data_IF_336824506261
#
_entry.id   IF_336824506261
#
_cell.length_a   1.000
_cell.length_b   1.000
_cell.length_c   1.000
_cell.angle_alpha   90.00
_cell.angle_beta   90.00
_cell.angle_gamma   90.00
#
_symmetry.space_group_name_H-M   'P 1'
#
loop_
_entity.id
_entity.type
_entity.pdbx_description
1 polymer ?
#
# COMPACT_ATOMS: atom_id res chain seq x y z
N UNK A 1 -6.92 -7.67 11.96
CA UNK A 1 -7.36 -8.34 10.92
C UNK A 1 -6.54 -9.21 10.50
N UNK A 2 -7.07 -10.48 10.50
CA UNK A 2 -6.10 -11.35 10.29
C UNK A 2 -5.64 -10.98 8.41
N UNK A 3 -4.47 -11.11 8.09
CA UNK A 3 -4.10 -11.30 6.79
C UNK A 3 -4.59 -11.86 5.73
N UNK A 4 -5.55 -11.08 5.00
CA UNK A 4 -5.92 -12.08 3.80
C UNK A 4 -5.20 -12.70 3.12
N UNK A 5 -5.17 -14.02 2.58
CA UNK A 5 -4.66 -14.17 2.16
C UNK A 5 -4.93 -13.31 0.54
N UNK A 6 -3.66 -13.74 -0.15
CA UNK A 6 -3.70 -13.26 -2.04
C UNK A 6 -4.30 -14.33 -2.34
N UNK A 7 -5.25 -13.57 -3.21
CA UNK A 7 -6.32 -14.52 -4.03
C UNK A 7 -6.85 -13.56 -5.22
N UNK A 8 -6.81 -13.88 -6.38
CA UNK A 8 -7.81 -13.61 -7.68
C UNK A 8 -8.97 -13.67 -7.38
N UNK A 9 -10.24 -12.85 -7.61
CA UNK A 9 -11.44 -13.10 -7.07
C UNK A 9 -12.58 -12.92 -9.05
N UNK A 10 -13.24 -13.50 -9.13
CA UNK A 10 -14.33 -12.98 -10.04
C UNK A 10 -15.59 -12.79 -9.79
N UNK A 11 -15.77 -11.85 -10.09
CA UNK A 11 -17.48 -11.03 -9.87
C UNK A 11 -18.62 -10.73 -10.88
N UNK A 12 -19.80 -11.68 -10.99
CA UNK A 12 -20.62 -11.56 -11.68
C UNK A 12 -21.49 -10.01 -12.04
N UNK A 13 -21.04 -9.21 -12.69
CA UNK A 13 -22.15 -8.20 -12.71
C UNK A 13 -23.05 -8.63 -13.51
N UNK A 14 -24.28 -9.12 -13.27
CA UNK A 14 -25.90 -9.48 -13.77
C UNK A 14 -26.74 -8.12 -12.96
N UNK A 15 -26.37 -7.30 -13.86
CA UNK A 15 -27.26 -5.95 -13.95
C UNK A 15 -27.87 -5.28 -12.69
N UNK A 16 -26.81 -4.22 -12.08
CA UNK A 16 -27.13 -3.24 -11.71
C UNK A 16 -27.03 -3.15 -9.91
N UNK A 17 -26.76 -3.85 -8.81
CA UNK A 17 -26.53 -3.08 -7.49
C UNK A 17 -25.44 -3.60 -6.50
N UNK A 18 -25.11 -5.27 -7.18
CA UNK A 18 -23.89 -5.58 -6.37
C UNK A 18 -23.04 -7.02 -7.04
N UNK A 19 -21.88 -6.53 -7.44
CA UNK A 19 -20.91 -8.14 -7.56
C UNK A 19 -21.22 -8.81 -6.82
N UNK A 20 -21.42 -10.59 -7.76
CA UNK A 20 -21.75 -11.62 -6.39
C UNK A 20 -20.25 -12.21 -6.90
N UNK A 21 -19.65 -12.27 -5.94
CA UNK A 21 -18.69 -13.34 -5.94
C UNK A 21 -19.17 -15.02 -6.49
N UNK A 22 -18.25 -15.24 -7.66
CA UNK A 22 -18.38 -16.06 -8.66
C UNK A 22 -17.40 -17.13 -8.73
N UNK A 23 -16.22 -16.87 -8.01
CA UNK A 23 -14.90 -17.83 -7.79
C UNK A 23 -14.12 -16.90 -7.37
N UNK A 24 -12.89 -17.74 -6.47
CA UNK A 24 -11.54 -16.84 -6.61
C UNK A 24 -10.51 -18.78 -6.35
N UNK A 25 -9.43 -17.77 -6.59
CA UNK A 25 -7.91 -18.37 -6.68
C UNK A 25 -7.30 -17.98 -5.48
N UNK A 26 -6.81 -19.10 -4.26
CA UNK A 26 -6.02 -18.69 -3.31
C UNK A 26 -4.71 -19.72 -3.29
N UNK A 27 -4.95 -20.73 -3.64
CA UNK A 27 -3.75 -21.84 -3.51
C UNK A 27 -2.51 -21.22 -4.05
N UNK A 28 -2.61 -21.52 -5.09
CA UNK A 28 -1.01 -21.02 -5.93
C UNK A 28 -0.33 -19.74 -5.20
N UNK A 29 -1.09 -18.74 -4.23
CA UNK A 29 -0.23 -18.23 -4.10
C UNK A 29 0.13 -17.76 -2.54
N UNK A 30 -0.23 -18.94 -1.75
CA UNK A 30 -0.14 -18.95 0.13
C UNK A 30 0.81 -18.26 0.09
N UNK A 31 2.24 -18.03 -0.06
CA UNK A 31 3.38 -17.31 0.33
C UNK A 31 3.98 -16.06 -0.11
N UNK A 32 2.86 -15.67 -1.24
CA UNK A 32 3.35 -14.93 -2.13
C UNK A 32 2.40 -13.72 -2.39
N UNK A 33 2.95 -12.37 -2.75
CA UNK A 33 1.80 -11.28 -2.91
C UNK A 33 1.59 -11.64 -4.26
N UNK A 34 0.87 -11.33 -5.20
CA UNK A 34 0.01 -10.86 -6.30
C UNK A 34 0.31 -9.37 -6.24
N UNK A 35 0.90 -9.46 -7.54
CA UNK A 35 1.10 -7.63 -8.61
C UNK A 35 0.21 -7.39 -9.16
N UNK A 36 -0.39 -8.19 -9.98
CA UNK A 36 -1.14 -7.77 -11.24
C UNK A 36 -2.38 -8.93 -11.54
N UNK A 37 -3.35 -8.80 -12.57
CA UNK A 37 -3.96 -9.55 -13.06
C UNK A 37 -4.09 -9.19 -14.45
N UNK A 38 -4.31 -9.68 -15.63
CA UNK A 38 -4.56 -8.97 -16.60
C UNK A 38 -5.44 -10.58 -17.26
N UNK A 39 -7.01 -10.10 -17.76
CA UNK A 39 -7.55 -11.25 -18.54
C UNK A 39 -7.08 -11.18 -20.04
N UNK A 40 -7.16 -12.47 -20.57
CA UNK A 40 -7.08 -12.08 -22.27
C UNK A 40 -8.16 -11.53 -22.66
N UNK A 41 -7.78 -11.18 -24.07
CA UNK A 41 -8.96 -10.31 -24.93
C UNK A 41 -9.81 -11.26 -25.46
N UNK A 42 -10.19 -12.11 -25.57
CA UNK A 42 -10.95 -13.58 -25.78
C UNK A 42 -11.72 -13.62 -24.19
N UNK A 43 -11.18 -13.07 -23.14
CA UNK A 43 -11.73 -13.56 -22.07
C UNK A 43 -11.76 -14.81 -21.10
N UNK A 44 -11.15 -15.84 -22.03
CA UNK A 44 -10.95 -17.15 -21.47
C UNK A 44 -9.69 -17.71 -20.39
N UNK A 45 -8.59 -17.10 -20.81
CA UNK A 45 -7.76 -17.21 -19.76
C UNK A 45 -7.16 -15.59 -18.74
N UNK A 46 -7.30 -15.84 -17.53
CA UNK A 46 -5.84 -14.83 -16.90
C UNK A 46 -4.61 -14.81 -16.44
N UNK A 47 -4.08 -14.00 -17.04
CA UNK A 47 -2.70 -13.85 -16.28
C UNK A 47 -2.71 -13.19 -14.62
N UNK A 48 -1.75 -13.95 -13.95
CA UNK A 48 -1.34 -13.31 -12.97
C UNK A 48 0.23 -13.13 -12.78
N UNK A 49 0.78 -12.17 -12.17
CA UNK A 49 2.58 -12.41 -11.31
C UNK A 49 1.88 -12.23 -10.15
N UNK A 50 3.06 -13.07 -9.80
CA UNK A 50 3.48 -12.70 -8.35
C UNK A 50 5.16 -12.10 -7.76
N UNK A 51 5.52 -11.95 -6.73
CA UNK A 51 6.72 -12.02 -6.08
C UNK A 51 7.57 -12.61 -5.95
N UNK A 52 7.48 -13.81 -5.87
CA UNK A 52 8.38 -15.36 -6.61
C UNK A 52 8.45 -15.01 -7.91
N UNK A 53 8.53 -13.86 -9.32
CA UNK A 53 8.73 -13.87 -10.30
C UNK A 53 8.37 -15.30 -11.25
N UNK A 54 6.99 -15.65 -11.05
CA UNK A 54 6.83 -16.58 -11.33
C UNK A 54 4.98 -15.63 -12.10
N UNK A 55 4.83 -15.85 -13.55
CA UNK A 55 3.87 -15.65 -14.24
C UNK A 55 3.05 -17.01 -13.83
N UNK A 56 1.74 -16.82 -14.32
CA UNK A 56 0.87 -17.65 -13.79
C UNK A 56 -0.40 -17.68 -14.96
N UNK A 57 -0.76 -18.41 -15.40
CA UNK A 57 -2.05 -18.63 -16.47
C UNK A 57 -3.10 -19.46 -15.78
N UNK A 58 -4.64 -19.04 -16.02
CA UNK A 58 -5.39 -19.81 -15.36
C UNK A 58 -6.57 -19.93 -16.50
N UNK A 59 -7.21 -20.22 -16.91
CA UNK A 59 -8.45 -20.82 -17.33
C UNK A 59 -9.81 -20.28 -16.54
N UNK A 60 -10.63 -19.84 -17.60
CA UNK A 60 -11.65 -19.18 -16.85
C UNK A 60 -12.88 -20.45 -16.99
N UNK A 61 -12.47 -21.35 -15.97
CA UNK A 61 -13.77 -22.62 -16.27
C UNK A 61 -13.65 -22.51 -14.55
N UNK A 62 -15.47 -23.08 -14.34
CA UNK A 62 -15.54 -22.85 -13.29
C UNK A 62 -15.00 -24.33 -12.54
N UNK A 63 -14.06 -23.81 -11.07
CA UNK A 63 -13.24 -25.16 -10.58
C UNK A 63 -12.19 -25.13 -11.10
N UNK A 64 -11.53 -24.11 -11.61
CA UNK A 64 -9.91 -24.15 -12.02
C UNK A 64 -9.08 -23.49 -10.39
N UNK A 65 -8.59 -24.81 -9.49
CA UNK A 65 -7.48 -24.16 -8.60
C UNK A 65 -6.17 -23.97 -8.96
N UNK A 66 -5.50 -24.19 -9.94
CA UNK A 66 -3.96 -24.63 -10.06
C UNK A 66 -3.67 -23.64 -11.28
N UNK A 67 -2.65 -23.25 -12.02
CA UNK A 67 -2.26 -22.47 -12.85
C UNK A 67 -2.27 -23.31 -13.99
N UNK A 68 -2.64 -23.02 -15.35
CA UNK A 68 -2.48 -24.16 -16.21
C UNK A 68 -1.12 -24.00 -16.62
N UNK A 69 -0.66 -22.83 -16.70
CA UNK A 69 1.02 -22.77 -17.13
C UNK A 69 1.63 -21.43 -16.32
N UNK A 70 2.66 -22.03 -15.62
CA UNK A 70 3.48 -21.70 -14.69
C UNK A 70 4.71 -21.14 -15.49
N UNK A 71 5.25 -19.43 -15.84
CA UNK A 71 6.31 -19.59 -16.64
C UNK A 71 7.05 -18.57 -15.36
N UNK A 72 8.58 -18.79 -16.15
CA UNK A 72 9.68 -18.36 -14.41
C UNK A 72 10.70 -17.19 -15.57
N UNK A 73 10.02 -15.91 -14.47
CA UNK A 73 10.78 -14.35 -14.98
C UNK A 73 12.39 -14.90 -14.51
N UNK A 74 13.56 -14.73 -15.09
CA UNK A 74 14.59 -14.20 -13.90
C UNK A 74 14.56 -13.27 -13.33
N UNK A 75 13.51 -12.79 -12.96
CA UNK A 75 13.94 -11.40 -11.81
C UNK A 75 12.22 -11.22 -11.55
N UNK A 76 11.97 -9.91 -10.72
CA UNK A 76 10.88 -8.93 -10.39
C UNK A 76 10.62 -8.69 -11.84
N UNK A 77 9.09 -8.94 -12.09
CA UNK A 77 8.23 -8.41 -12.97
C UNK A 77 7.70 -7.24 -12.83
N UNK A 78 7.77 -6.43 -13.49
CA UNK A 78 7.10 -5.06 -13.10
C UNK A 78 5.98 -4.78 -13.81
N UNK A 79 5.60 -5.62 -15.55
CA UNK A 79 4.75 -5.22 -15.95
C UNK A 79 4.50 -6.23 -17.02
N UNK A 80 3.14 -6.58 -17.64
CA UNK A 80 3.02 -7.62 -18.50
C UNK A 80 1.66 -7.47 -19.59
N UNK A 81 1.83 -7.79 -20.60
CA UNK A 81 0.86 -7.35 -21.50
C UNK A 81 0.56 -8.41 -22.47
N UNK A 82 -0.56 -8.94 -22.30
CA UNK A 82 -1.65 -9.61 -23.92
C UNK A 82 -1.23 -9.15 -24.95
N UNK A 83 -1.20 -10.20 -25.73
CA UNK A 83 -1.51 -9.47 -27.45
C UNK A 83 -2.72 -9.20 -27.62
N UNK A 84 -2.63 -7.91 -28.60
CA UNK A 84 -4.39 -7.24 -28.19
C UNK A 84 -5.05 -7.80 -29.24
N UNK A 85 -4.78 -8.67 -29.60
CA UNK A 85 -5.55 -9.85 -30.81
C UNK A 85 -5.23 -11.06 -30.61
N UNK A 86 -5.05 -11.28 -29.39
CA UNK A 86 -4.92 -12.77 -28.74
C UNK A 86 -6.39 -13.42 -28.85
N UNK A 87 -6.45 -15.11 -29.33
CA UNK A 87 -7.58 -15.67 -29.26
C UNK A 87 -7.30 -16.97 -29.39
N UNK A 88 -7.95 -17.39 -28.43
CA UNK A 88 -7.57 -19.05 -27.94
C UNK A 88 -7.64 -19.90 -29.50
N UNK A 89 -8.47 -19.12 -29.63
CA UNK A 89 -8.75 -20.37 -31.75
C UNK A 89 -7.26 -20.43 -32.59
N UNK A 90 -6.09 -19.20 -32.62
CA UNK A 90 -5.22 -19.08 -32.58
C UNK A 90 -4.06 -19.44 -32.25
N UNK A 91 -3.18 -20.69 -32.74
CA UNK A 91 -2.19 -20.51 -31.31
C UNK A 91 -1.33 -19.58 -31.77
N UNK A 92 -1.11 -18.71 -32.90
CA UNK A 92 -0.22 -17.91 -33.54
C UNK A 92 -0.38 -16.80 -32.68
N UNK A 93 -1.09 -16.39 -32.00
CA UNK A 93 -1.83 -15.04 -31.18
C UNK A 93 -1.80 -14.65 -30.00
N UNK A 94 -1.74 -16.42 -29.53
CA UNK A 94 -1.41 -16.67 -27.88
C UNK A 94 -0.19 -16.37 -27.83
N UNK A 95 0.01 -15.25 -27.30
CA UNK A 95 1.29 -14.39 -27.09
C UNK A 95 1.13 -13.19 -26.02
N UNK A 96 2.16 -13.35 -24.40
CA UNK A 96 2.13 -11.91 -24.19
C UNK A 96 3.76 -11.58 -23.68
N UNK A 97 3.90 -10.48 -23.27
CA UNK A 97 5.15 -9.71 -22.94
C UNK A 97 5.51 -9.51 -21.62
N UNK A 98 6.73 -9.69 -21.35
CA UNK A 98 7.09 -9.76 -19.77
C UNK A 98 8.20 -8.52 -19.75
N UNK A 99 8.00 -7.36 -18.48
CA UNK A 99 9.50 -7.06 -17.97
C UNK A 99 9.66 -7.50 -16.60
N UNK A 100 10.71 -7.35 -16.56
CA UNK A 100 11.66 -7.74 -15.44
C UNK A 100 12.56 -7.02 -15.16
N UNK A 101 13.12 -7.38 -13.96
CA UNK A 101 14.41 -6.61 -13.27
C UNK A 101 15.83 -6.78 -14.13
N UNK A 102 16.76 -6.79 -14.04
CA UNK A 102 18.28 -7.05 -15.29
C UNK A 102 17.71 -8.06 -16.51
N UNK A 103 16.65 -8.09 -16.66
CA UNK A 103 16.29 -8.76 -18.00
C UNK A 103 15.35 -8.15 -18.77
N UNK A 104 15.57 -8.71 -20.22
CA UNK A 104 15.00 -7.84 -21.46
C UNK A 104 13.75 -8.32 -21.46
N UNK A 105 12.89 -7.81 -22.26
CA UNK A 105 11.53 -7.78 -22.24
C UNK A 105 10.97 -9.02 -23.26
N UNK A 106 10.58 -10.25 -22.54
CA UNK A 106 10.38 -11.58 -23.19
C UNK A 106 9.25 -11.69 -23.72
N UNK A 107 8.83 -12.19 -24.69
CA UNK A 107 7.70 -12.59 -25.74
C UNK A 107 7.25 -13.90 -25.43
N UNK A 108 6.25 -14.40 -24.65
CA UNK A 108 6.14 -15.97 -24.07
C UNK A 108 5.04 -16.39 -25.22
N UNK A 109 5.08 -17.54 -25.32
CA UNK A 109 3.92 -18.54 -25.81
C UNK A 109 2.88 -18.74 -24.82
N UNK A 110 1.35 -18.50 -24.58
CA UNK A 110 0.66 -18.60 -23.91
C UNK A 110 0.11 -20.01 -23.46
N UNK A 111 0.49 -20.57 -24.59
CA UNK A 111 -0.20 -22.01 -24.88
C UNK A 111 0.87 -22.86 -24.54
N UNK A 112 2.14 -23.03 -24.50
CA UNK A 112 2.97 -23.85 -24.44
C UNK A 112 4.02 -23.30 -23.25
N UNK A 113 3.85 -21.76 -22.66
CA UNK A 113 4.82 -21.52 -21.81
C UNK A 113 6.09 -21.30 -22.05
N UNK A 114 6.47 -21.05 -23.47
CA UNK A 114 7.86 -21.24 -23.83
C UNK A 114 8.01 -19.86 -24.55
N UNK A 115 9.37 -19.39 -24.35
CA UNK A 115 10.05 -18.26 -24.70
C UNK A 115 9.96 -18.09 -26.19
N UNK A 116 9.44 -17.11 -26.61
CA UNK A 116 9.12 -16.80 -28.06
C UNK A 116 10.23 -16.12 -28.77
N UNK A 117 10.71 -15.33 -27.92
CA UNK A 117 11.56 -13.84 -28.49
C UNK A 117 11.77 -13.22 -27.02
N UNK A 118 13.04 -12.12 -26.92
CA UNK A 118 13.57 -11.17 -25.88
C UNK A 118 13.95 -10.18 -26.64
N UNK A 119 13.76 -9.11 -26.41
CA UNK A 119 13.69 -7.43 -26.85
C UNK A 119 14.77 -6.68 -25.99
N UNK A 120 16.06 -6.79 -26.66
CA UNK A 120 16.61 -6.30 -25.84
C UNK A 120 17.29 -4.85 -25.44
N UNK A 121 17.15 -3.82 -24.67
CA UNK A 121 17.47 -2.54 -24.58
C UNK A 121 18.49 -2.22 -23.67
N UNK A 122 19.70 -1.69 -24.23
CA UNK A 122 21.15 -1.41 -23.80
C UNK A 122 21.14 0.10 -23.52
N UNK A 123 21.68 0.53 -22.42
CA UNK A 123 22.14 2.06 -21.96
C UNK A 123 23.08 2.27 -22.88
N UNK A 124 23.88 3.50 -22.60
CA UNK A 124 25.23 4.07 -22.73
C UNK A 124 26.02 3.65 -23.04
N UNK A 125 26.44 2.53 -21.92
CA UNK A 125 27.18 1.84 -21.05
C UNK A 125 27.65 0.29 -21.97
N UNK A 126 26.47 -0.04 -22.80
CA UNK A 126 26.37 -1.66 -23.37
C UNK A 126 25.64 -1.98 -22.05
N UNK A 127 24.96 -1.50 -20.78
CA UNK A 127 24.50 -2.86 -19.97
C UNK A 127 22.88 -2.76 -20.29
N UNK A 128 22.68 -3.79 -20.09
CA UNK A 128 21.41 -4.02 -20.30
C UNK A 128 20.28 -3.68 -19.24
N UNK A 129 19.45 -2.32 -19.88
CA UNK A 129 18.62 -1.76 -18.95
C UNK A 129 17.05 -2.41 -18.73
N UNK A 130 16.11 -2.09 -17.84
CA UNK A 130 14.94 -3.09 -17.81
C UNK A 130 14.08 -2.11 -17.76
N UNK A 131 12.84 -2.04 -18.69
CA UNK A 131 11.26 -1.77 -18.84
C UNK A 131 10.70 -1.60 -17.60
N UNK A 132 9.90 -0.49 -17.43
CA UNK A 132 9.39 -0.47 -16.05
C UNK A 132 7.75 -0.63 -16.79
N UNK A 133 7.32 -0.18 -17.64
CA UNK A 133 5.87 -0.50 -17.95
C UNK A 133 5.68 -1.10 -19.71
N UNK A 134 5.38 -1.89 -20.09
CA UNK A 134 4.92 -2.72 -21.70
C UNK A 134 3.49 -2.59 -21.76
N UNK A 135 3.55 -1.86 -23.31
CA UNK A 135 2.04 -2.39 -24.04
C UNK A 135 2.63 -2.49 -25.58
N UNK A 136 1.47 -3.11 -26.11
CA UNK A 136 1.32 -3.45 -27.89
C UNK A 136 0.75 -1.38 -28.15
N UNK A 137 1.01 -1.32 -29.00
CA UNK A 137 0.31 -0.31 -29.63
C UNK A 137 -0.91 -1.14 -30.30
N UNK A 138 -2.15 -0.25 -31.34
CA UNK A 138 -2.65 -0.74 -31.37
C UNK A 138 -3.27 -1.44 -32.61
N UNK A 139 -2.19 -1.62 -33.36
CA UNK A 139 -1.84 -2.81 -34.02
C UNK A 139 -0.87 -4.16 -33.89
N UNK A 140 -0.30 -4.52 -32.85
CA UNK A 140 -0.03 -4.88 -32.05
C UNK A 140 1.76 -5.40 -32.78
N UNK A 141 2.17 -4.51 -33.75
CA UNK A 141 3.19 -4.33 -34.63
C UNK A 141 4.26 -4.44 -33.50
N UNK A 142 4.02 -3.02 -32.62
CA UNK A 142 5.26 -2.65 -31.73
C UNK A 142 5.10 -2.52 -30.39
N UNK A 143 6.10 -2.70 -29.70
CA UNK A 143 5.98 -3.17 -28.25
C UNK A 143 7.00 -1.97 -27.61
N UNK A 144 5.95 -1.18 -26.95
CA UNK A 144 6.29 0.25 -26.32
C UNK A 144 6.24 -0.07 -24.92
N UNK A 145 7.95 0.24 -24.74
CA UNK A 145 8.64 0.00 -23.44
C UNK A 145 8.87 1.25 -22.17
N UNK A 146 8.33 1.45 -21.04
CA UNK A 146 8.77 2.51 -20.29
C UNK A 146 10.23 2.54 -19.23
N UNK A 147 11.09 3.59 -19.87
CA UNK A 147 12.59 3.45 -19.02
C UNK A 147 12.61 4.99 -18.17
N UNK A 148 13.53 5.16 -17.53
CA UNK A 148 13.83 6.31 -17.04
C UNK A 148 13.94 7.50 -18.30
N UNK A 149 13.05 8.77 -17.95
CA UNK A 149 13.03 9.82 -18.95
C UNK A 149 12.53 9.38 -20.23
N UNK A 150 12.27 8.15 -20.37
CA UNK A 150 12.53 7.97 -22.37
C UNK A 150 11.66 6.85 -22.30
N UNK A 151 11.10 6.19 -23.51
CA UNK A 151 10.26 5.21 -23.76
C UNK A 151 11.12 4.81 -25.44
N UNK A 152 10.94 3.07 -25.16
CA UNK A 152 11.92 2.76 -26.47
C UNK A 152 10.34 2.01 -26.55
N UNK A 153 10.95 1.50 -27.88
CA UNK A 153 9.99 0.64 -29.29
C UNK A 153 10.67 -0.20 -29.64
N UNK A 154 10.11 -1.43 -29.83
CA UNK A 154 10.63 -2.23 -30.71
C UNK A 154 9.38 -3.02 -31.59
N UNK A 155 10.29 -3.08 -32.97
CA UNK A 155 8.95 -4.29 -33.75
C UNK A 155 8.81 -5.25 -33.06
N UNK A 156 7.84 -5.65 -33.23
CA UNK A 156 7.51 -7.44 -32.67
C UNK A 156 7.99 -8.25 -33.21
N UNK A 157 7.88 -8.24 -34.65
CA UNK A 157 8.39 -9.16 -35.57
C UNK A 157 9.92 -9.62 -35.07
N UNK A 158 10.44 -8.47 -35.41
CA UNK A 158 12.16 -8.47 -35.19
C UNK A 158 12.47 -8.49 -33.90
N UNK A 159 12.72 -9.74 -32.98
CA UNK A 159 13.54 -9.72 -32.13
C UNK A 159 15.19 -9.33 -32.40
N UNK A 160 15.21 -7.84 -31.68
CA UNK A 160 16.83 -7.79 -32.16
C UNK A 160 17.08 -6.51 -30.90
N UNK A 161 18.61 -6.12 -30.96
CA UNK A 161 18.92 -5.28 -30.31
C UNK A 161 18.51 -3.43 -30.89
N UNK A 162 17.47 -3.50 -32.09
CA UNK A 162 17.04 -2.54 -32.53
C UNK A 162 16.24 -1.80 -31.62
N UNK A 163 16.17 -0.81 -31.24
CA UNK A 163 15.08 -0.04 -30.67
C UNK A 163 15.21 1.49 -31.21
N UNK A 164 13.95 1.97 -31.03
CA UNK A 164 13.81 3.92 -31.03
C UNK A 164 13.64 4.14 -30.05
N UNK A 165 14.24 5.29 -29.66
CA UNK A 165 14.22 5.81 -28.47
C UNK A 165 13.55 7.14 -28.49
N UNK A 166 12.32 7.30 -27.46
CA UNK A 166 12.07 8.92 -27.30
C UNK A 166 11.76 9.32 -26.19
N UNK A 167 12.67 10.62 -26.09
CA UNK A 167 12.85 11.15 -24.94
C UNK A 167 11.23 11.85 -24.56
N UNK A 168 10.92 11.26 -23.16
CA UNK A 168 9.72 12.21 -22.74
C UNK A 168 9.73 13.48 -22.51
N UNK A 169 10.66 14.50 -22.96
CA UNK A 169 10.76 15.95 -22.86
C UNK A 169 9.51 17.26 -22.91
N UNK A 170 9.34 17.77 -22.78
CA UNK A 170 8.24 19.03 -23.26
C UNK A 170 8.63 19.64 -24.45
N UNK A 171 8.61 18.73 -25.85
CA UNK A 171 8.73 19.13 -26.97
C UNK A 171 7.48 19.79 -27.96
N UNK A 172 7.67 20.54 -28.87
CA UNK A 172 6.23 21.36 -29.62
C UNK A 172 5.18 20.66 -29.79
N UNK A 173 4.27 21.19 -28.80
CA UNK A 173 2.50 20.68 -29.11
C UNK A 173 2.44 20.82 -30.63
N UNK A 174 1.35 19.30 -30.84
CA UNK A 174 1.13 19.01 -32.39
C UNK A 174 -0.63 18.76 -32.16
N UNK A 175 -1.11 19.26 -32.97
CA UNK A 175 -2.35 19.10 -33.09
C UNK A 175 -2.93 17.78 -34.16
N UNK A 176 -2.03 17.15 -34.43
CA UNK A 176 -1.91 16.06 -35.51
C UNK A 176 -1.28 14.51 -35.34
N UNK A 177 -2.46 13.54 -35.14
CA UNK A 177 -1.89 12.04 -35.10
C UNK A 177 -3.15 11.48 -35.08
N UNK A 178 -2.84 10.34 -36.09
CA UNK A 178 -4.23 9.52 -36.08
C UNK A 178 -3.77 8.54 -34.96
N UNK A 179 -2.71 7.92 -34.69
CA UNK A 179 -2.44 7.11 -33.59
C UNK A 179 -1.86 7.90 -32.00
N UNK A 180 -2.30 7.24 -30.98
CA UNK A 180 -2.04 7.97 -29.85
C UNK A 180 -1.15 6.63 -29.05
N UNK A 181 -0.38 7.08 -28.31
CA UNK A 181 -0.17 6.44 -26.56
C UNK A 181 0.12 7.31 -25.90
N UNK A 182 -0.08 7.02 -24.52
CA UNK A 182 0.09 7.63 -23.27
C UNK A 182 0.69 7.12 -22.25
N UNK A 183 1.68 8.06 -21.61
CA UNK A 183 3.02 7.78 -20.64
C UNK A 183 2.21 8.47 -19.48
N UNK A 184 2.65 7.66 -18.02
CA UNK A 184 2.20 7.76 -16.57
C UNK A 184 4.10 8.88 -16.19
N UNK A 185 3.76 9.52 -15.54
CA UNK A 185 5.38 10.05 -14.98
C UNK A 185 5.03 9.85 -13.54
N UNK A 186 6.04 9.53 -13.14
CA UNK A 186 6.14 9.75 -11.43
C UNK A 186 6.42 10.71 -10.66
N UNK A 187 6.26 11.79 -11.40
CA UNK A 187 6.09 13.72 -11.34
C UNK A 187 4.55 13.94 -11.29
N UNK A 188 3.53 12.90 -11.14
CA UNK A 188 2.48 12.93 -11.34
C UNK A 188 1.77 13.49 -12.67
N UNK A 189 2.20 13.76 -14.01
CA UNK A 189 2.03 13.71 -14.97
C UNK A 189 1.72 12.65 -15.51
N UNK A 190 0.60 12.79 -16.43
CA UNK A 190 0.39 12.10 -17.75
C UNK A 190 0.31 12.56 -19.11
N UNK A 191 1.18 11.89 -19.96
CA UNK A 191 1.21 12.84 -21.47
C UNK A 191 0.60 11.98 -22.19
N UNK A 192 0.05 12.34 -23.49
CA UNK A 192 -0.88 12.04 -24.75
C UNK A 192 0.26 12.07 -25.85
N UNK A 193 1.11 10.84 -26.82
CA UNK A 193 2.03 11.86 -27.90
C UNK A 193 1.51 11.09 -29.23
N UNK A 194 1.52 11.38 -29.68
CA UNK A 194 1.12 11.09 -31.29
C UNK A 194 1.91 10.13 -31.92
N UNK A 195 1.79 9.09 -32.31
CA UNK A 195 2.73 7.53 -32.43
C UNK A 195 3.57 7.96 -33.75
N UNK A 196 3.03 8.96 -35.08
CA UNK A 196 3.99 8.68 -35.63
C UNK A 196 5.21 10.19 -35.66
N UNK A 197 5.17 10.61 -34.99
CA UNK A 197 5.86 12.22 -34.96
C UNK A 197 6.52 11.81 -33.15
N UNK A 198 6.12 10.97 -32.49
CA UNK A 198 6.79 11.42 -31.23
C UNK A 198 6.47 12.74 -30.56
N UNK A 199 5.79 13.69 -30.77
CA UNK A 199 5.23 14.80 -30.37
C UNK A 199 4.44 15.03 -29.19
N UNK A 200 4.18 15.71 -27.94
CA UNK A 200 3.30 15.83 -27.31
C UNK A 200 2.27 16.43 -27.62
N UNK A 201 1.15 15.52 -27.95
CA UNK A 201 -0.39 15.88 -27.78
C UNK A 201 -0.95 16.84 -26.71
N UNK A 202 -0.85 15.93 -25.65
CA UNK A 202 -0.95 16.91 -24.92
C UNK A 202 -0.47 16.36 -23.24
N UNK A 203 0.02 16.93 -22.01
CA UNK A 203 -0.34 16.19 -20.85
C UNK A 203 -1.82 16.88 -20.05
N UNK A 204 -2.05 15.99 -18.77
CA UNK A 204 -2.92 15.99 -18.12
C UNK A 204 -2.36 16.03 -16.77
N UNK A 205 -2.90 17.18 -16.11
CA UNK A 205 -2.38 16.98 -14.32
C UNK A 205 -3.65 16.48 -13.88
N UNK A 206 -3.93 15.86 -12.65
CA UNK A 206 -5.01 15.43 -12.07
C UNK A 206 -5.00 14.50 -10.63
N UNK A 207 -3.38 14.16 -10.56
CA UNK A 207 -3.39 13.25 -9.08
C UNK A 207 -2.74 13.93 -8.14
N UNK A 208 -2.24 15.37 -8.32
CA UNK A 208 -1.73 16.63 -7.15
C UNK A 208 -0.55 16.04 -7.13
N UNK A 209 -0.04 15.86 -8.05
CA UNK A 209 1.74 15.67 -7.88
C UNK A 209 2.18 14.31 -7.64
N UNK A 210 1.08 13.46 -6.92
CA UNK A 210 1.35 11.71 -6.65
C UNK A 210 1.95 11.22 -7.82
N UNK A 211 2.59 10.25 -8.08
CA UNK A 211 3.34 9.50 -8.95
C UNK A 211 2.39 8.43 -9.85
N UNK A 212 1.76 8.87 -11.11
CA UNK A 212 1.13 8.29 -11.73
C UNK A 212 1.59 6.45 -12.45
N UNK A 213 1.31 5.26 -12.39
CA UNK A 213 1.69 4.50 -11.93
C UNK A 213 0.76 3.72 -13.01
N UNK A 214 -0.13 3.96 -13.50
CA UNK A 214 -1.28 2.87 -14.34
C UNK A 214 -1.87 4.65 -15.18
N UNK A 215 -1.67 3.70 -16.59
CA UNK A 215 -2.31 4.70 -17.51
C UNK A 215 -3.13 3.19 -18.63
N UNK A 216 -4.23 3.28 -19.00
CA UNK A 216 -5.04 2.96 -19.54
C UNK A 216 -5.95 3.14 -20.52
N UNK A 217 -5.91 3.22 -21.81
CA UNK A 217 -7.00 3.56 -23.03
C UNK A 217 -8.42 2.21 -22.70
N UNK A 218 -9.44 3.07 -22.77
CA UNK A 218 -10.68 2.27 -23.00
C UNK A 218 -10.40 1.49 -24.31
N UNK A 219 -10.95 0.51 -24.62
CA UNK A 219 -11.04 -0.46 -25.96
C UNK A 219 -11.74 0.44 -27.02
N UNK A 220 -12.26 1.73 -26.34
CA UNK A 220 -12.92 2.39 -27.73
C UNK A 220 -12.28 3.47 -27.98
N UNK A 221 -11.10 3.11 -27.23
CA UNK A 221 -9.89 4.43 -27.43
C UNK A 221 -10.56 5.94 -27.32
N UNK A 222 -11.42 6.05 -26.59
CA UNK A 222 -12.43 7.25 -26.28
C UNK A 222 -11.98 8.05 -24.67
N UNK A 223 -12.24 6.77 -23.87
CA UNK A 223 -11.27 7.75 -22.49
C UNK A 223 -9.78 6.90 -22.35
N UNK A 224 -9.08 7.93 -21.38
CA UNK A 224 -8.15 7.53 -20.72
C UNK A 224 -8.08 7.15 -19.22
N UNK A 225 -7.67 5.94 -18.77
CA UNK A 225 -8.04 5.79 -17.37
C UNK A 225 -6.34 6.23 -16.82
N UNK A 226 -6.36 6.85 -15.70
CA UNK A 226 -5.32 7.00 -14.69
C UNK A 226 -5.18 7.09 -13.35
N UNK A 227 -4.55 6.17 -13.22
CA UNK A 227 -4.14 5.97 -11.53
C UNK A 227 -2.51 6.51 -10.93
N UNK A 228 -2.92 6.83 -9.47
CA UNK A 228 -1.60 6.66 -9.03
C UNK A 228 -1.19 6.19 -7.62
N UNK A 229 0.16 6.31 -7.40
CA UNK A 229 0.51 5.22 -6.69
C UNK A 229 -0.04 5.22 -4.74
N UNK A 230 0.06 6.61 -4.91
CA UNK A 230 -0.01 7.47 -3.42
C UNK A 230 -1.59 8.28 -3.20
N UNK A 231 -2.55 7.80 -4.38
CA UNK A 231 -3.82 8.46 -5.03
C UNK A 231 -5.04 7.26 -4.64
N UNK A 232 -6.11 7.21 -3.69
CA UNK A 232 -6.98 6.64 -4.18
C UNK A 232 -7.98 7.00 -5.38
N UNK A 233 -7.66 8.01 -5.80
CA UNK A 233 -8.65 8.21 -7.18
C UNK A 233 -8.22 7.37 -8.33
N UNK A 234 -8.89 6.97 -9.16
CA UNK A 234 -9.16 6.58 -10.60
C UNK A 234 -9.47 7.78 -11.27
N UNK A 235 -8.50 8.67 -11.87
CA UNK A 235 -9.27 9.52 -12.90
C UNK A 235 -9.45 8.86 -14.34
N UNK A 236 -10.73 9.48 -14.74
CA UNK A 236 -11.44 9.30 -15.92
C UNK A 236 -11.69 10.84 -16.93
N UNK A 237 -10.63 10.42 -18.00
CA UNK A 237 -10.99 11.51 -19.23
C UNK A 237 -10.95 11.38 -20.06
N UNK A 238 -11.94 11.86 -20.96
CA UNK A 238 -12.02 11.92 -22.38
C UNK A 238 -11.20 12.31 -23.26
N UNK A 239 -10.46 11.67 -24.05
CA UNK A 239 -9.69 12.33 -24.91
C UNK A 239 -10.25 13.35 -26.10
N UNK A 240 -11.12 13.47 -26.10
CA UNK A 240 -11.65 14.58 -27.07
C UNK A 240 -12.04 15.67 -26.27
N UNK A 241 -12.06 15.67 -24.90
CA UNK A 241 -11.93 16.91 -23.74
C UNK A 241 -11.26 16.77 -22.40
N UNK A 242 -10.14 17.05 -22.68
CA UNK A 242 -9.32 16.62 -21.92
C UNK A 242 -8.41 17.87 -20.71
N UNK A 243 -9.21 18.76 -20.54
CA UNK A 243 -9.29 19.75 -20.10
C UNK A 243 -9.14 19.78 -18.67
N UNK A 244 -9.77 18.93 -18.24
CA UNK A 244 -11.19 18.33 -17.23
C UNK A 244 -10.68 17.05 -16.75
N UNK A 245 -11.08 16.77 -15.67
CA UNK A 245 -11.18 15.09 -15.19
C UNK A 245 -13.02 14.64 -15.47
N UNK A 246 -13.10 13.85 -16.35
CA UNK A 246 -14.57 13.42 -16.83
C UNK A 246 -15.12 12.99 -15.42
N UNK A 247 -14.23 12.11 -14.72
CA UNK A 247 -15.10 11.70 -13.57
C UNK A 247 -13.57 10.47 -12.81
N UNK A 248 -14.23 10.75 -11.15
CA UNK A 248 -13.18 10.22 -10.55
C UNK A 248 -13.58 9.36 -9.68
N UNK A 249 -12.98 8.00 -9.91
CA UNK A 249 -13.66 6.61 -9.10
C UNK A 249 -12.54 6.90 -7.78
N UNK A 250 -13.32 6.42 -6.45
CA UNK A 250 -12.66 6.36 -5.11
C UNK A 250 -12.51 4.91 -5.02
N UNK A 251 -11.35 4.45 -5.00
CA UNK A 251 -10.51 2.84 -4.95
C UNK A 251 -10.49 2.86 -3.29
N UNK A 252 -11.52 2.47 -2.63
CA UNK A 252 -11.37 2.00 -1.49
C UNK A 252 -10.11 0.57 -1.30
N UNK A 253 -9.30 0.68 -1.72
CA UNK A 253 -8.30 -0.20 -1.07
C UNK A 253 -7.48 -0.19 -0.31
N UNK A 254 -7.74 -1.03 1.13
CA UNK A 254 -6.68 -0.53 2.20
C UNK A 254 -5.45 -0.90 1.36
N UNK A 255 -4.53 0.05 1.60
CA UNK A 255 -2.79 -0.17 0.94
C UNK A 255 -1.72 -0.66 2.17
N UNK A 256 -1.08 -2.00 2.02
CA UNK A 256 -0.39 -2.35 2.67
C UNK A 256 0.54 -1.45 3.06
N UNK A 257 0.90 -0.12 2.21
CA UNK A 257 1.90 0.59 2.92
C UNK A 257 1.57 1.13 4.20
N UNK A 258 2.08 1.40 4.85
CA UNK A 258 2.32 1.52 6.72
C UNK A 258 2.88 3.13 6.66
N UNK A 259 1.74 4.03 5.79
CA UNK A 259 1.74 5.42 5.55
C UNK A 259 1.58 5.77 7.12
N UNK A 260 1.11 5.31 7.48
CA UNK A 260 0.72 5.50 9.07
C UNK A 260 2.15 6.10 10.16
N UNK A 261 2.86 5.00 9.68
CA UNK A 261 3.85 5.48 10.84
C UNK A 261 4.53 6.48 10.96
N UNK A 262 4.63 7.43 8.96
CA UNK A 262 5.25 8.53 9.00
C UNK A 262 4.11 9.85 10.23
N UNK A 263 2.93 9.13 9.34
CA UNK A 263 2.15 10.20 10.08
C UNK A 263 2.20 10.57 11.70
N UNK A 264 2.03 9.03 12.57
CA UNK A 264 2.65 8.56 13.55
C UNK A 264 3.58 9.28 14.29
N UNK A 265 4.70 9.60 13.56
CA UNK A 265 6.07 9.89 14.14
C UNK A 265 5.68 11.30 13.68
N UNK A 266 5.40 11.95 13.09
CA UNK A 266 4.97 13.92 13.12
C UNK A 266 4.28 13.82 13.92
N UNK A 267 2.96 13.42 14.25
CA UNK A 267 2.07 13.73 15.60
C UNK A 267 2.59 13.20 16.50
N UNK A 268 4.19 12.90 16.86
CA UNK A 268 4.77 12.65 18.16
C UNK A 268 5.57 14.09 18.30
N UNK A 269 6.17 14.09 16.92
CA UNK A 269 7.30 15.42 16.81
C UNK A 269 6.51 16.33 16.98
N UNK A 270 5.40 16.71 16.97
CA UNK A 270 4.67 17.72 17.24
C UNK A 270 3.56 17.92 18.49
N UNK A 271 3.74 17.00 19.45
CA UNK A 271 3.23 16.85 20.36
C UNK A 271 3.72 16.38 21.95
N UNK A 272 4.97 15.58 22.05
CA UNK A 272 5.43 15.04 22.45
C UNK A 272 7.12 15.66 22.67
N UNK A 273 7.65 16.04 23.55
CA UNK A 273 9.48 16.72 23.30
C UNK A 273 9.96 15.05 23.32
N UNK A 274 9.16 14.28 23.54
CA UNK A 274 10.17 12.68 23.69
C UNK A 274 9.85 12.22 21.93
N UNK A 275 11.16 11.97 21.79
CA UNK A 275 11.58 11.96 19.89
C UNK A 275 12.19 10.42 19.80
N UNK A 276 10.96 9.59 19.54
CA UNK A 276 11.57 8.49 18.84
C UNK A 276 11.80 7.97 17.37
N UNK A 277 12.94 7.12 17.45
CA UNK A 277 13.63 7.00 16.23
C UNK A 277 12.77 5.92 15.28
N UNK A 278 12.62 5.80 14.00
CA UNK A 278 11.64 4.77 13.39
C UNK A 278 11.98 3.73 13.67
N UNK A 279 13.36 2.99 13.85
CA UNK A 279 13.11 1.71 14.24
C UNK A 279 12.60 1.55 15.83
N UNK A 280 12.06 1.92 16.27
CA UNK A 280 11.36 1.94 17.98
C UNK A 280 9.61 1.70 17.79
N UNK A 281 8.92 2.30 16.19
CA UNK A 281 7.93 2.46 15.77
C UNK A 281 7.75 0.68 14.86
N UNK A 282 8.80 1.09 13.99
CA UNK A 282 8.64 -0.63 13.67
C UNK A 282 8.89 -1.71 14.33
N UNK A 283 9.52 -1.49 15.38
CA UNK A 283 9.98 -2.78 16.66
C UNK A 283 7.90 -3.34 17.16
N UNK A 284 7.23 -1.92 17.39
CA UNK A 284 6.39 -2.54 17.80
C UNK A 284 5.21 -2.67 16.60
N UNK A 285 4.98 -2.07 15.69
CA UNK A 285 4.00 -2.74 14.45
C UNK A 285 4.32 -4.13 14.21
N UNK A 286 6.08 -4.51 14.33
CA UNK A 286 6.20 -5.88 14.48
C UNK A 286 5.84 -6.75 15.11
N UNK A 287 6.03 -6.58 16.34
CA UNK A 287 5.95 -7.35 17.89
C UNK A 287 4.65 -7.28 17.94
N UNK A 288 3.84 -6.07 18.34
CA UNK A 288 2.50 -6.50 18.66
C UNK A 288 1.75 -5.30 17.69
N UNK A 289 1.56 -5.58 16.47
CA UNK A 289 0.50 -5.26 15.54
C UNK A 289 -0.98 -4.73 16.01
N UNK A 290 -1.21 -6.03 16.62
CA UNK A 290 -2.78 -5.31 17.34
C UNK A 290 -2.71 -4.67 18.26
N UNK A 291 -1.95 -3.69 18.85
CA UNK A 291 -1.70 -3.26 20.00
C UNK A 291 -1.66 -1.32 19.68
N UNK A 292 -1.45 -1.68 18.09
CA UNK A 292 -1.28 0.33 17.97
C UNK A 292 -2.57 0.64 17.13
N UNK A 293 -3.30 1.98 17.59
CA UNK A 293 -4.26 2.62 16.97
C UNK A 293 -4.00 3.35 16.57
N UNK A 294 -4.78 4.32 15.29
CA UNK A 294 -4.60 5.85 14.98
C UNK A 294 -5.94 5.93 14.70
N UNK A 295 -5.98 7.57 14.85
CA UNK A 295 -6.88 8.09 15.01
C UNK A 295 -7.03 8.98 13.75
N UNK A 296 -8.39 8.89 12.53
CA UNK A 296 -7.94 10.12 11.64
C UNK A 296 -9.58 11.02 11.74
N UNK A 297 -8.98 12.24 10.81
CA UNK A 297 -10.36 13.34 10.94
C UNK A 297 -10.84 12.63 9.50
N UNK A 298 -12.19 13.73 9.07
CA UNK A 298 -12.54 13.61 8.08
C UNK A 298 -12.46 13.06 6.62
N UNK A 299 -11.01 13.58 6.56
CA UNK A 299 -9.90 13.89 5.55
C UNK A 299 -9.41 12.58 5.43
N UNK A 300 -8.83 11.74 6.43
CA UNK A 300 -7.80 10.79 6.36
C UNK A 300 -6.67 11.27 7.06
N UNK A 301 -6.35 12.10 7.59
CA UNK A 301 -4.74 12.24 8.12
C UNK A 301 -5.54 12.14 9.21
N UNK A 302 -3.83 11.21 9.90
CA UNK A 302 -4.09 10.96 11.23
C UNK A 302 -3.93 12.18 12.57
N UNK A 303 -4.75 12.28 13.22
CA UNK A 303 -4.78 12.81 14.26
C UNK A 303 -4.38 12.90 15.95
N UNK A 304 -4.50 11.63 15.87
CA UNK A 304 -4.26 10.80 16.88
C UNK A 304 -3.33 9.80 16.94
N UNK A 305 -2.56 8.68 17.84
CA UNK A 305 -2.20 7.87 17.89
C UNK A 305 -1.76 7.16 19.82
N UNK A 306 -1.83 5.64 19.52
CA UNK A 306 -1.61 5.06 20.60
C UNK A 306 -0.38 4.20 20.40
N UNK A 307 1.32 3.54 20.77
CA UNK A 307 1.74 2.87 20.81
C UNK A 307 1.40 2.13 22.36
N UNK A 308 1.60 0.91 22.09
CA UNK A 308 1.73 -0.08 22.97
C UNK A 308 2.53 -1.33 22.71
N UNK A 309 3.08 -1.94 23.68
CA UNK A 309 3.42 -3.30 23.79
C UNK A 309 3.75 -4.33 24.85
N UNK A 310 3.78 -5.77 24.82
CA UNK A 310 3.48 -6.43 26.04
C UNK A 310 4.61 -6.26 26.48
N UNK A 311 4.88 -6.59 27.94
CA UNK A 311 6.20 -6.77 28.88
C UNK A 311 6.75 -8.14 28.94
N UNK A 312 7.13 -8.36 28.25
CA UNK A 312 7.80 -10.14 28.12
C UNK A 312 8.41 -10.62 28.93
N UNK A 313 9.61 -9.92 29.80
CA UNK A 313 10.01 -10.38 31.08
C UNK A 313 9.33 -10.46 32.71
N UNK A 314 7.92 -10.39 32.16
CA UNK A 314 7.06 -9.68 33.44
C UNK A 314 6.44 -11.25 33.74
N UNK A 315 6.40 -11.47 35.30
CA UNK A 315 5.75 -12.75 35.63
C UNK A 315 4.28 -12.78 35.65
N UNK A 316 4.09 -11.67 35.50
CA UNK A 316 2.47 -11.18 35.32
C UNK A 316 2.11 -10.73 33.74
N UNK A 317 1.51 -11.67 32.62
CA UNK A 317 1.48 -10.87 31.42
C UNK A 317 0.21 -9.18 31.78
N UNK A 318 1.44 -8.67 31.16
CA UNK A 318 0.37 -6.93 30.67
C UNK A 318 0.79 -6.27 30.26
N UNK A 319 0.43 -5.20 29.74
CA UNK A 319 0.60 -4.56 28.58
C UNK A 319 0.88 -3.16 29.14
N UNK A 320 2.32 -2.31 28.27
CA UNK A 320 2.40 -1.13 28.87
C UNK A 320 2.40 -0.08 27.32
N UNK A 321 1.78 1.35 27.91
CA UNK A 321 1.90 2.06 26.57
C UNK A 321 2.92 3.17 26.94
N UNK A 322 3.22 2.87 26.01
CA UNK A 322 4.20 4.05 25.36
C UNK A 322 4.15 5.08 24.90
N UNK A 323 3.51 5.38 23.85
CA UNK A 323 3.47 6.64 23.83
C UNK A 323 1.85 6.70 23.38
N UNK A 324 1.17 8.39 23.63
CA UNK A 324 -0.05 8.76 23.39
C UNK A 324 -0.21 10.09 22.84
N UNK A 325 -0.38 10.30 21.70
CA UNK A 325 -0.49 11.59 20.78
C UNK A 325 -1.60 12.04 20.62
N UNK A 326 -2.43 13.25 20.42
CA UNK A 326 -3.30 13.74 19.85
C UNK A 326 -2.54 15.25 19.40
N UNK A 327 -3.19 15.54 18.25
CA UNK A 327 -2.86 16.75 17.84
C UNK A 327 -3.46 17.81 18.50
N UNK A 328 -3.07 19.01 18.98
CA UNK A 328 -3.63 19.98 19.73
C UNK A 328 -5.15 20.31 19.23
N UNK A 329 -5.25 20.24 17.98
CA UNK A 329 -6.87 20.96 17.01
C UNK A 329 -7.68 20.23 17.33
N UNK A 330 -7.10 18.59 17.54
CA UNK A 330 -8.26 17.48 17.80
C UNK A 330 -8.27 17.05 19.35
N UNK A 331 -7.71 17.99 20.29
CA UNK A 331 -7.58 17.56 21.85
C UNK A 331 -9.40 17.91 22.25
N UNK A 332 -9.71 17.64 23.25
CA UNK A 332 -10.51 17.15 23.96
C UNK A 332 -12.15 16.87 22.97
N UNK A 333 -11.83 16.06 22.20
CA UNK A 333 -12.73 15.25 21.40
C UNK A 333 -13.25 13.95 21.68
N UNK A 334 -12.21 13.46 22.95
CA UNK A 334 -12.36 12.13 23.44
C UNK A 334 -11.84 11.50 22.78
N UNK A 335 -11.17 11.47 21.92
CA UNK A 335 -10.01 10.78 21.07
C UNK A 335 -9.01 9.61 21.98
N UNK A 336 -7.99 10.12 22.42
CA UNK A 336 -7.19 9.82 23.54
C UNK A 336 -7.97 8.60 24.05
N UNK A 337 -9.03 9.02 25.01
CA UNK A 337 -9.19 8.09 25.64
C UNK A 337 -10.25 6.64 24.40
N UNK A 338 -10.60 6.89 23.41
CA UNK A 338 -11.23 5.87 22.27
C UNK A 338 -9.70 5.14 22.05
N UNK A 339 -8.86 5.84 22.08
CA UNK A 339 -7.32 4.93 21.43
C UNK A 339 -6.87 3.86 22.59
N UNK A 340 -6.98 4.64 23.50
CA UNK A 340 -6.07 4.03 24.70
C UNK A 340 -7.30 2.53 25.05
N UNK A 341 -8.42 2.75 24.90
CA UNK A 341 -9.76 1.63 25.41
C UNK A 341 -9.40 0.73 24.42
N UNK A 342 -9.22 1.05 23.19
CA UNK A 342 -8.97 0.40 21.99
C UNK A 342 -7.98 -0.90 21.93
N UNK A 343 -6.34 -0.04 22.70
CA UNK A 343 -5.34 -1.05 22.82
C UNK A 343 -5.20 -1.48 24.81
N UNK A 344 -5.82 -1.42 25.41
CA UNK A 344 -6.55 -2.09 26.60
C UNK A 344 -7.45 -2.89 25.63
N UNK A 345 -8.26 -3.04 25.28
CA UNK A 345 -9.83 -4.46 25.31
C UNK A 345 -8.26 -5.31 24.21
N UNK A 346 -7.37 -4.69 23.33
CA UNK A 346 -6.60 -5.44 22.16
C UNK A 346 -5.04 -6.16 22.91
N UNK A 347 -4.96 -5.68 24.66
CA UNK A 347 -4.42 -6.24 25.44
C UNK A 347 -5.36 -7.80 25.97
N UNK A 348 -6.15 -7.26 26.41
CA UNK A 348 -7.04 -8.51 26.80
C UNK A 348 -7.49 -9.99 26.18
N UNK A 349 -7.88 -9.33 25.10
CA UNK A 349 -8.50 -10.12 23.97
C UNK A 349 -7.61 -10.79 23.36
N UNK A 350 -6.26 -10.71 23.03
CA UNK A 350 -5.06 -11.47 22.43
C UNK A 350 -3.81 -11.77 22.89
N UNK A 351 -3.58 -11.03 24.09
CA UNK A 351 -2.29 -11.55 25.06
C UNK A 351 -2.84 -11.96 26.48
N UNK A 352 -4.28 -11.91 27.13
CA UNK A 352 -4.77 -12.21 27.96
C UNK A 352 -3.89 -11.52 29.12
N UNK A 353 -3.47 -10.28 28.93
CA UNK A 353 -2.91 -9.10 29.75
C UNK A 353 -3.86 -8.99 30.99
N UNK A 354 -3.09 -9.13 32.41
CA UNK A 354 -4.12 -8.59 33.26
C UNK A 354 -3.79 -7.27 34.03
N UNK A 355 -3.02 -6.63 33.16
CA UNK A 355 -3.41 -5.15 34.00
C UNK A 355 -2.28 -4.29 32.29
N UNK A 356 -2.45 -3.07 32.49
CA UNK A 356 -1.58 -2.04 31.74
C UNK A 356 -1.19 -0.86 32.42
N UNK A 357 0.64 -1.29 32.53
CA UNK A 357 0.99 0.47 32.69
C UNK A 357 1.58 1.10 32.13
N UNK A 358 1.59 2.28 32.27
CA UNK A 358 2.19 3.85 31.94
C UNK A 358 2.87 4.44 32.79
N UNK A 359 3.89 5.31 32.08
CA UNK A 359 4.09 6.16 33.40
C UNK A 359 3.99 7.90 32.98
N UNK A 360 3.80 8.34 34.15
CA UNK A 360 3.66 9.93 33.78
C UNK A 360 4.57 10.65 34.28
N UNK A 361 4.68 11.89 33.50
CA UNK A 361 5.60 13.45 34.42
C UNK A 361 5.18 13.59 35.53
N UNK A 362 5.73 14.17 36.65
CA UNK A 362 4.77 14.70 37.49
C UNK A 362 4.38 16.22 37.25
N UNK A 363 5.26 16.82 36.16
CA UNK A 363 4.70 18.26 35.66
C UNK A 363 3.21 18.18 34.75
N UNK A 364 2.92 16.98 34.64
CA UNK A 364 2.04 16.86 33.45
C UNK A 364 0.94 16.60 33.74
N UNK A 365 0.02 17.32 34.92
CA UNK A 365 -1.35 17.42 35.52
C UNK A 365 -2.12 17.03 34.30
N UNK A 366 -2.27 17.83 33.17
CA UNK A 366 -2.82 17.13 32.00
C UNK A 366 -3.09 15.82 31.99
N UNK A 367 -2.17 15.24 31.24
CA UNK A 367 -2.20 13.91 31.30
C UNK A 367 -2.45 12.90 32.54
N UNK A 368 -2.27 13.51 33.70
CA UNK A 368 -2.03 12.52 35.10
C UNK A 368 -3.73 12.57 35.50
N UNK A 369 -4.54 14.16 35.02
CA UNK A 369 -6.06 14.07 35.47
C UNK A 369 -6.88 13.32 33.82
N UNK A 370 -5.98 13.25 33.04
CA UNK A 370 -6.79 12.16 31.73
C UNK A 370 -6.98 10.82 32.11
N UNK A 371 -5.49 10.05 32.91
CA UNK A 371 -5.37 8.66 33.42
C UNK A 371 -5.99 8.04 34.84
N UNK A 372 -5.95 9.23 35.76
CA UNK A 372 -6.85 8.90 37.00
C UNK A 372 -7.48 9.30 36.81
N UNK A 373 -8.23 10.06 36.17
CA UNK A 373 -9.84 10.42 36.33
C UNK A 373 -10.49 9.72 35.00
N UNK A 374 -10.19 9.60 34.10
CA UNK A 374 -10.96 9.88 32.75
C UNK A 374 -11.06 7.94 32.56
N UNK A 375 -9.78 7.69 32.65
CA UNK A 375 -9.60 6.08 32.53
C UNK A 375 -9.31 5.34 33.38
N UNK A 376 -9.37 5.51 35.06
CA UNK A 376 -9.38 5.49 36.27
C UNK A 376 -8.14 4.13 36.62
N UNK A 377 -7.04 4.90 36.21
CA UNK A 377 -5.60 4.21 36.30
C UNK A 377 -5.41 4.83 37.81
N UNK A 378 -4.97 3.57 38.62
CA UNK A 378 -3.60 4.11 39.92
C UNK A 378 -2.88 4.49 39.60
N UNK A 379 -2.09 4.92 40.70
CA UNK A 379 -1.08 5.19 41.15
C UNK A 379 -0.52 4.35 42.06
N UNK A 380 0.32 3.64 41.54
CA UNK A 380 1.21 2.12 41.79
C UNK A 380 2.48 2.99 42.56
N UNK A 381 3.62 3.45 41.69
CA UNK A 381 5.11 3.91 42.78
C UNK A 381 5.34 5.21 42.00
N UNK A 382 6.25 5.82 42.40
CA UNK A 382 7.09 6.89 41.93
C UNK A 382 8.74 6.52 41.70
N UNK A 383 8.85 6.72 40.10
CA UNK A 383 10.20 6.29 39.74
C UNK A 383 10.85 7.64 39.98
N UNK A 384 11.91 7.89 40.60
CA UNK A 384 13.05 8.86 41.19
C UNK A 384 13.72 8.95 39.84
N UNK A 385 13.87 10.65 39.77
CA UNK A 385 14.89 10.69 38.03
C UNK A 385 14.80 9.76 36.95
N UNK A 386 13.52 9.21 36.59
CA UNK A 386 13.08 8.32 35.20
C UNK A 386 13.40 9.26 33.97
N UNK A 387 13.22 10.32 33.97
CA UNK A 387 12.92 11.14 32.83
C UNK A 387 14.60 11.37 32.57
N UNK A 388 15.33 11.96 31.15
CA UNK A 388 16.27 12.30 31.08
C UNK A 388 16.94 13.56 31.93
N UNK A 389 15.90 14.20 32.43
CA UNK A 389 15.72 15.99 32.70
C UNK A 389 16.11 15.45 34.61
N UNK A 390 15.92 14.39 35.08
CA UNK A 390 15.91 13.95 36.42
C UNK A 390 14.35 14.17 37.15
N UNK A 391 13.03 14.79 36.08
CA UNK A 391 11.53 14.30 36.76
C UNK A 391 11.37 13.26 37.26
N UNK A 392 10.93 12.81 38.52
CA UNK A 392 10.12 12.14 38.28
C UNK A 392 8.97 11.25 37.78
N UNK A 393 8.95 10.17 37.80
CA UNK A 393 7.50 9.05 36.72
C UNK A 393 6.70 8.62 37.96
N UNK A 394 5.26 8.87 37.63
CA UNK A 394 4.51 8.60 38.17
C UNK A 394 4.81 7.12 37.78
N UNK A 395 4.06 5.54 37.97
CA UNK A 395 3.82 4.32 37.33
C UNK A 395 2.52 4.28 38.12
N UNK A 396 1.74 4.42 36.89
CA UNK A 396 0.49 4.36 36.87
C UNK A 396 -0.49 3.35 36.35
N UNK A 397 -1.54 2.18 36.81
CA UNK A 397 -1.57 0.98 36.58
C UNK A 397 -3.00 0.85 36.50
N UNK A 398 -3.93 0.30 36.05
CA UNK A 398 -5.11 0.23 35.43
C UNK A 398 -5.48 -1.77 34.94
N UNK A 399 -5.74 -2.49 36.22
CA UNK A 399 -6.12 -3.67 36.33
C UNK A 399 -7.72 -4.00 35.92
N UNK A 400 -7.02 -5.51 34.64
CA UNK A 400 -8.05 -5.90 33.95
C UNK A 400 -8.83 -7.25 34.18
N UNK A 401 -8.14 -7.50 35.53
CA UNK A 401 -9.08 -8.75 36.71
C UNK A 401 -9.39 -7.96 38.22
N UNK A 402 -10.35 -9.07 38.49
CA UNK A 402 -10.23 -8.21 40.14
C UNK A 402 -9.58 -8.63 41.16
N UNK A 403 -8.86 -10.15 40.45
CA UNK A 403 -7.57 -10.70 41.50
C UNK A 403 -6.15 -9.28 41.36
N UNK A 404 -6.43 -9.35 39.95
CA UNK A 404 -4.75 -8.01 40.08
C UNK A 404 -5.48 -6.80 40.79
N UNK A 405 -6.06 -6.59 40.53
CA UNK A 405 -7.03 -4.82 41.43
C UNK A 405 -6.91 -5.55 42.96
N UNK A 406 -7.32 -6.46 43.70
CA UNK A 406 -7.01 -6.63 45.04
C UNK A 406 -5.45 -6.85 45.22
N UNK A 407 -4.71 -7.41 44.31
CA UNK A 407 -3.32 -7.57 44.68
C UNK A 407 -2.71 -6.07 44.60
N UNK A 408 -3.19 -5.06 43.99
CA UNK A 408 -2.55 -3.77 43.50
C UNK A 408 -2.92 -2.91 44.42
N UNK A 409 -4.46 -3.21 45.49
CA UNK A 409 -5.22 -2.12 46.01
C UNK A 409 -3.92 -1.72 47.67
N UNK A 410 -3.16 -2.76 47.88
CA UNK A 410 -2.34 -2.60 49.11
C UNK A 410 -1.44 -1.49 49.26
N UNK A 411 -0.94 -1.60 47.60
CA UNK A 411 -0.03 -0.27 47.69
C UNK A 411 -0.73 0.99 47.03
N UNK A 412 -1.58 0.92 46.32
CA UNK A 412 -2.60 1.89 46.45
C UNK A 412 -3.00 2.75 47.95
N UNK A 413 -3.12 2.01 48.53
CA UNK A 413 -3.55 2.20 50.21
C UNK A 413 -2.56 2.94 50.76
N UNK A 414 -1.03 2.50 51.21
CA UNK A 414 -0.01 3.20 51.44
C UNK A 414 -0.12 4.47 49.91
N UNK A 415 -0.32 4.37 49.13
CA UNK A 415 0.18 6.15 48.40
C UNK A 415 -0.48 6.82 48.62
N UNK A 416 -2.75 6.15 48.68
CA UNK A 416 -3.46 7.38 49.56
C UNK A 416 -3.23 8.01 50.71
N UNK A 417 -2.32 7.05 51.99
CA UNK A 417 -1.87 7.65 52.93
C UNK A 417 -0.70 8.48 52.72
N UNK A 418 0.18 8.55 51.86
CA UNK A 418 1.59 9.40 51.17
C UNK A 418 0.27 10.70 51.22
N UNK A 419 -0.40 10.87 50.26
CA UNK A 419 -0.96 11.77 49.83
C UNK A 419 -1.83 12.66 50.64
N UNK A 420 -2.10 12.17 51.75
CA UNK A 420 -3.05 12.64 53.18
C UNK A 420 -1.71 13.05 53.93
N UNK A 421 -1.10 12.64 54.05
CA UNK A 421 0.76 13.04 54.88
C UNK A 421 0.89 14.50 53.92
N UNK A 422 1.12 14.88 53.09
CA UNK A 422 1.51 15.94 52.10
C UNK A 422 0.69 17.09 51.59
N UNK A 423 -0.35 16.35 52.56
CA UNK A 423 -1.86 17.88 52.08
C UNK A 423 -1.86 17.79 51.06
N UNK A 424 -2.05 17.21 49.87
CA UNK A 424 -2.55 17.21 48.37
C UNK A 424 -4.07 15.73 48.19
#
# INVERSE_FOLDING_TARGET
>A
MAATMPEIVWYEHATGATPVLEHSISAPFESHFTRGVKVSPDGLCVLSNSDDNILRLFDVEPGVQSATLSMHEGGTVYDFQWYPYMNSEDPATCVFITTSHAHPVHLWDAYTGALRASYRAYDHLDELTSAYSVAFNGTGDKIFCGFDRTIRFFDASQPSRDFTTRSLSKTKKTRHGQRMYAAGSYSGSTCIYAEDSGELFMGLEGHDGQGVTQVQFTPNGQYLLTGARKNNTINVWDIRNTMQVLHTFERAAPTNQVTDLLAMQNANLWCLPENYQMKYYYYHIMSWPQLLYVAEDHHGKIVGYVLAKMEEDASVPHGHITSLAVLRTHRKCGIATKLMKAAQRAMVENFKAEYVSLHVRETNAAAFHLYRKTLEYQVYDIEKGYYADGEDAYDMRLPFTEKCNTAMSSNVAKWNAYLIEQGK
#
